data_IF_669857724293
#
_entry.id   IF_669857724293
#
_cell.length_a   1.000
_cell.length_b   1.000
_cell.length_c   1.000
_cell.angle_alpha   90.00
_cell.angle_beta   90.00
_cell.angle_gamma   90.00
#
_symmetry.space_group_name_H-M   'P 1'
#
loop_
_entity.id
_entity.type
_entity.pdbx_description
1 polymer ?
#
# COMPACT_ATOMS: atom_id res chain seq x y z
N UNK A 1 -7.06 -9.12 -10.97
CA UNK A 1 -7.01 -10.72 -10.92
C UNK A 1 -5.87 -11.02 -10.06
N UNK A 2 -6.58 -12.29 -9.60
CA UNK A 2 -5.42 -13.54 -9.20
C UNK A 2 -5.58 -13.87 -10.27
N UNK A 3 -4.62 -15.03 -10.56
CA UNK A 3 -4.27 -16.03 -11.07
C UNK A 3 -3.36 -16.96 -10.51
N UNK A 4 -3.67 -18.41 -10.33
CA UNK A 4 -2.36 -19.26 -9.89
C UNK A 4 -2.07 -20.08 -11.34
N UNK A 5 -0.87 -20.30 -11.50
CA UNK A 5 0.00 -20.51 -12.73
C UNK A 5 0.98 -21.72 -12.06
N UNK A 6 1.33 -22.35 -12.97
CA UNK A 6 2.62 -23.84 -12.56
C UNK A 6 4.20 -22.88 -12.44
N UNK A 7 4.39 -22.65 -11.30
CA UNK A 7 5.49 -22.02 -11.25
C UNK A 7 6.48 -21.58 -12.30
N UNK A 8 7.20 -22.99 -13.07
CA UNK A 8 7.78 -22.46 -14.44
C UNK A 8 7.23 -21.64 -15.54
N UNK A 9 6.15 -21.25 -15.41
CA UNK A 9 5.55 -20.45 -15.90
C UNK A 9 5.40 -19.18 -16.09
N UNK A 10 5.85 -18.78 -14.45
CA UNK A 10 5.97 -17.51 -14.26
C UNK A 10 6.63 -16.38 -14.93
N UNK A 11 7.67 -17.00 -15.87
CA UNK A 11 8.76 -16.21 -16.89
C UNK A 11 8.34 -15.45 -17.68
N UNK A 12 7.10 -16.13 -18.30
CA UNK A 12 6.12 -16.05 -18.92
C UNK A 12 5.84 -14.50 -19.38
N UNK A 13 5.21 -14.07 -17.97
CA UNK A 13 4.51 -13.05 -17.72
C UNK A 13 5.66 -11.94 -17.30
N UNK A 14 7.00 -11.92 -17.69
CA UNK A 14 7.23 -10.97 -17.11
C UNK A 14 7.61 -9.80 -18.33
N UNK A 15 7.61 -8.42 -17.92
CA UNK A 15 7.50 -7.24 -19.10
C UNK A 15 5.92 -7.35 -19.02
N UNK A 16 5.08 -7.83 -18.69
CA UNK A 16 3.40 -7.63 -18.95
C UNK A 16 2.75 -7.18 -17.99
N UNK A 17 1.52 -6.61 -18.04
CA UNK A 17 0.44 -5.78 -16.93
C UNK A 17 -0.31 -7.05 -16.68
N UNK A 18 -0.59 -7.52 -15.98
CA UNK A 18 -1.31 -8.66 -15.34
C UNK A 18 -2.17 -7.89 -14.79
N UNK A 19 -2.90 -6.71 -14.56
CA UNK A 19 -4.07 -6.05 -13.79
C UNK A 19 -3.62 -5.04 -12.59
N UNK A 20 -4.76 -4.61 -12.24
CA UNK A 20 -4.66 -3.38 -10.53
C UNK A 20 -5.70 -3.75 -9.82
N UNK A 21 -5.31 -3.36 -8.87
CA UNK A 21 -6.02 -3.40 -7.99
C UNK A 21 -7.27 -2.33 -7.62
N UNK A 22 -8.55 -2.84 -7.04
CA UNK A 22 -9.93 -1.70 -7.15
C UNK A 22 -8.75 -0.97 -5.97
N UNK A 23 -9.63 0.46 -6.05
CA UNK A 23 -9.38 1.85 -5.58
C UNK A 23 -9.25 1.65 -4.15
N UNK A 24 -8.72 2.30 -3.54
CA UNK A 24 -8.91 2.16 -1.99
C UNK A 24 -8.19 3.24 -1.81
N UNK A 25 -9.41 3.56 -0.45
CA UNK A 25 -9.42 5.23 -0.27
C UNK A 25 -8.86 4.88 0.88
N UNK A 26 -7.95 6.22 1.33
CA UNK A 26 -6.77 6.19 2.61
C UNK A 26 -7.79 6.99 3.78
N UNK A 27 -8.51 6.67 4.79
CA UNK A 27 -9.42 7.57 5.37
C UNK A 27 -8.77 8.34 6.37
N UNK A 28 -8.99 8.48 7.67
CA UNK A 28 -8.83 9.13 8.68
C UNK A 28 -8.48 8.30 9.83
N UNK A 29 -9.74 6.83 10.03
CA UNK A 29 -9.63 6.11 10.41
C UNK A 29 -8.54 5.21 10.89
N UNK A 30 -8.14 5.13 9.41
CA UNK A 30 -6.99 3.92 8.92
C UNK A 30 -5.93 5.14 9.59
N UNK A 31 -5.94 5.97 9.07
CA UNK A 31 -4.42 6.73 9.22
C UNK A 31 -4.31 6.64 11.09
N UNK A 32 -5.11 6.55 11.44
CA UNK A 32 -4.87 6.62 13.38
C UNK A 32 -4.77 5.52 13.84
N UNK A 33 -5.41 4.31 12.92
CA UNK A 33 -5.16 3.22 13.38
C UNK A 33 -3.75 2.50 13.17
N UNK A 34 -3.18 3.56 12.26
CA UNK A 34 -2.14 2.86 11.89
C UNK A 34 -1.12 3.75 12.20
N UNK A 35 -1.03 4.97 13.53
CA UNK A 35 -0.55 5.65 14.03
C UNK A 35 -0.34 5.13 15.66
N UNK A 36 -1.56 4.65 16.09
CA UNK A 36 -1.47 3.94 17.29
C UNK A 36 -0.90 2.60 16.97
N UNK A 37 -0.93 1.46 15.91
CA UNK A 37 -0.28 0.53 15.65
C UNK A 37 1.30 0.98 15.78
N UNK A 38 1.76 1.61 15.63
CA UNK A 38 2.92 2.04 15.53
C UNK A 38 3.84 3.45 16.34
N UNK A 39 2.93 3.79 17.14
CA UNK A 39 3.48 4.56 17.88
C UNK A 39 3.71 5.76 17.03
N UNK A 40 3.37 6.27 16.12
CA UNK A 40 3.68 7.44 14.84
C UNK A 40 2.66 8.39 14.91
N UNK A 41 2.43 9.45 16.35
CA UNK A 41 1.45 10.39 15.93
C UNK A 41 1.99 11.65 15.89
N UNK A 42 2.81 11.59 14.90
CA UNK A 42 3.34 13.36 14.70
C UNK A 42 2.08 13.48 13.77
N UNK A 43 2.07 15.26 14.09
CA UNK A 43 0.84 16.00 13.68
C UNK A 43 0.08 15.44 12.33
N UNK A 44 0.96 15.65 11.84
CA UNK A 44 0.81 15.85 10.04
C UNK A 44 -0.08 14.53 9.71
N UNK A 45 -0.21 13.45 10.68
CA UNK A 45 -0.63 12.43 10.38
C UNK A 45 -2.02 12.55 11.41
N UNK A 46 -2.15 13.70 12.31
CA UNK A 46 -3.58 13.01 13.12
C UNK A 46 -4.03 14.48 13.87
N UNK A 47 -4.03 15.53 13.33
CA UNK A 47 -4.17 16.79 13.59
C UNK A 47 -4.54 17.68 12.64
N UNK A 48 -5.57 17.59 12.25
CA UNK A 48 -5.98 18.28 11.09
C UNK A 48 -5.63 19.69 10.93
N UNK A 49 -5.88 20.21 11.76
CA UNK A 49 -6.09 22.00 11.61
C UNK A 49 -4.30 21.82 12.23
N UNK A 50 -3.34 21.55 12.59
CA UNK A 50 -1.87 21.85 12.43
C UNK A 50 -1.23 21.27 10.51
N UNK A 51 -1.66 20.11 10.16
CA UNK A 51 -1.36 19.81 9.03
C UNK A 51 -1.98 20.56 7.83
N UNK A 52 -3.45 21.17 8.07
CA UNK A 52 -3.78 21.51 6.69
C UNK A 52 -3.36 22.88 6.33
N UNK A 53 -2.22 24.06 6.82
CA UNK A 53 -1.53 24.74 6.45
C UNK A 53 -0.39 24.19 5.60
N UNK A 54 -0.02 23.17 5.92
CA UNK A 54 1.43 22.45 5.30
C UNK A 54 0.97 22.00 4.57
N UNK A 55 0.16 20.95 4.06
CA UNK A 55 -0.43 20.24 3.02
C UNK A 55 -2.37 20.17 2.60
N UNK A 56 -2.53 21.08 3.17
CA UNK A 56 -4.00 21.14 2.65
C UNK A 56 -5.18 20.30 3.47
N UNK A 57 -4.71 18.94 4.26
CA UNK A 57 -5.16 18.34 4.67
C UNK A 57 -4.35 17.45 6.01
N UNK A 58 -4.41 16.68 6.32
CA UNK A 58 -3.87 15.18 6.88
C UNK A 58 -3.14 14.94 5.96
N UNK A 59 -1.91 13.77 6.27
CA UNK A 59 -1.63 12.71 5.07
C UNK A 59 -1.49 11.46 5.72
N UNK A 60 -1.03 10.76 5.09
CA UNK A 60 -1.18 9.37 5.40
C UNK A 60 0.41 9.36 5.79
N UNK A 61 0.76 8.23 6.38
CA UNK A 61 2.18 7.77 6.70
C UNK A 61 2.71 7.26 5.42
N UNK A 62 4.06 7.51 5.18
CA UNK A 62 4.51 6.66 3.99
C UNK A 62 4.51 5.06 4.20
N UNK A 63 4.95 4.77 5.21
CA UNK A 63 4.64 3.47 5.59
C UNK A 63 3.52 2.86 5.54
N UNK A 64 2.36 3.28 6.16
CA UNK A 64 1.13 3.09 5.85
C UNK A 64 0.68 2.79 4.53
N UNK A 65 1.10 3.83 3.80
CA UNK A 65 1.20 3.14 2.09
C UNK A 65 1.59 2.43 2.00
N UNK A 66 3.22 1.98 1.96
CA UNK A 66 4.11 0.64 2.09
C UNK A 66 2.82 -0.67 2.47
N UNK A 67 2.83 -0.41 3.70
CA UNK A 67 1.87 -1.40 4.26
C UNK A 67 1.06 -2.19 3.83
N UNK A 68 0.36 -1.15 2.64
CA UNK A 68 -1.09 -1.67 2.08
C UNK A 68 -0.46 -2.13 0.73
N UNK A 69 0.47 -2.50 0.39
CA UNK A 69 1.01 -2.92 -0.85
C UNK A 69 0.57 -4.92 -0.61
N UNK A 70 0.75 -5.37 0.09
CA UNK A 70 -0.26 -7.07 0.51
C UNK A 70 -1.08 -6.71 -0.32
N UNK A 71 -2.16 -6.35 0.47
CA UNK A 71 -3.47 -6.00 0.15
C UNK A 71 -3.78 -5.56 -1.18
N UNK A 72 -3.06 -4.63 -1.62
CA UNK A 72 -3.34 -4.32 -3.30
C UNK A 72 -3.08 -5.26 -3.93
N UNK A 73 -1.94 -5.40 -4.43
CA UNK A 73 -1.54 -6.63 -5.02
C UNK A 73 -1.83 -8.10 -4.84
N UNK A 74 -2.74 -8.45 -3.71
CA UNK A 74 -3.20 -9.63 -3.22
C UNK A 74 -4.65 -9.73 -4.72
N UNK A 75 -5.04 -8.78 -5.16
CA UNK A 75 -6.16 -8.42 -5.84
C UNK A 75 -5.84 -8.66 -7.08
N UNK A 76 -4.37 -8.17 -8.04
CA UNK A 76 -4.03 -8.25 -9.49
C UNK A 76 -2.65 -8.86 -9.48
N UNK A 77 -2.38 -10.30 -8.62
CA UNK A 77 -0.80 -10.62 -8.57
C UNK A 77 -1.07 -12.40 -9.61
N UNK A 78 -0.15 -12.79 -9.94
CA UNK A 78 0.24 -14.02 -10.88
C UNK A 78 1.26 -14.88 -9.08
N UNK A 79 0.86 -16.18 -8.71
CA UNK A 79 0.98 -16.43 -7.89
C UNK A 79 1.11 -18.29 -8.39
N UNK A 80 2.28 -19.05 -8.05
CA UNK A 80 2.62 -20.38 -8.32
C UNK A 80 1.39 -21.05 -7.77
N UNK A 81 1.00 -22.75 -8.25
CA UNK A 81 -0.02 -23.09 -8.03
C UNK A 81 0.37 -23.75 -6.78
N UNK A 82 0.98 -23.95 -6.11
CA UNK A 82 1.92 -24.79 -4.98
C UNK A 82 2.07 -23.83 -3.74
N UNK A 83 1.60 -22.55 -4.06
CA UNK A 83 2.03 -21.69 -3.00
C UNK A 83 1.78 -22.35 -1.25
N UNK A 84 2.33 -21.89 -0.61
CA UNK A 84 1.73 -21.87 1.08
C UNK A 84 1.09 -20.78 1.52
N UNK A 85 2.49 -20.07 1.46
CA UNK A 85 2.63 -18.77 2.33
C UNK A 85 3.36 -17.62 1.66
N UNK A 86 3.31 -16.46 2.07
CA UNK A 86 4.43 -15.76 1.71
C UNK A 86 4.84 -14.46 2.66
N UNK A 87 6.36 -14.67 2.85
CA UNK A 87 7.09 -13.33 4.23
C UNK A 87 7.36 -12.49 2.99
N UNK A 88 7.36 -11.22 3.79
CA UNK A 88 7.73 -9.60 4.15
C UNK A 88 9.12 -10.06 3.70
N UNK A 89 9.90 -10.53 2.89
CA UNK A 89 11.55 -10.35 2.85
C UNK A 89 12.19 -9.19 3.12
N UNK A 90 12.07 -7.78 1.86
CA UNK A 90 12.54 -7.23 2.30
C UNK A 90 12.17 -6.04 0.97
N UNK A 91 13.30 -5.24 0.62
CA UNK A 91 13.14 -4.10 -0.17
C UNK A 91 14.27 -3.51 -0.52
N UNK A 92 14.29 -3.01 -1.83
CA UNK A 92 15.88 -2.84 -2.46
C UNK A 92 15.86 -1.01 -2.21
N UNK A 93 15.07 -0.58 -2.17
CA UNK A 93 14.59 1.10 -2.47
C UNK A 93 13.44 1.26 -2.26
N UNK A 94 13.07 2.09 -1.31
CA UNK A 94 11.73 3.06 -1.46
C UNK A 94 11.85 4.23 -1.53
N UNK A 95 11.03 4.90 -1.86
CA UNK A 95 11.24 6.65 -1.79
C UNK A 95 9.38 7.19 -1.96
N UNK A 96 8.99 7.82 -0.89
CA UNK A 96 7.67 8.46 -1.02
C UNK A 96 8.02 9.52 -1.50
N UNK A 97 7.42 9.45 -2.84
CA UNK A 97 7.73 10.76 -3.97
C UNK A 97 6.59 11.97 -3.20
N UNK A 98 5.35 11.39 -3.39
CA UNK A 98 3.80 12.50 -3.07
C UNK A 98 3.53 12.27 -1.86
N UNK A 99 2.84 13.02 -0.92
CA UNK A 99 2.02 12.26 0.27
C UNK A 99 0.59 12.02 -0.44
N UNK A 100 0.26 11.21 0.31
CA UNK A 100 -1.54 10.43 0.30
C UNK A 100 -1.91 12.01 0.85
N UNK A 101 -3.13 12.22 0.73
CA UNK A 101 -4.11 13.14 1.39
C UNK A 101 -5.17 11.98 1.79
N UNK A 102 -5.14 12.50 3.65
CA UNK A 102 -6.74 11.93 3.79
C UNK A 102 -7.69 11.81 2.31
N UNK A 103 -8.37 10.47 2.64
CA UNK A 103 -9.68 10.83 1.65
C UNK A 103 -9.18 10.27 0.02
N UNK A 104 -7.51 10.12 -0.08
CA UNK A 104 -7.41 9.90 -1.42
C UNK A 104 -7.34 8.71 -1.82
N UNK A 105 -7.34 8.27 -2.55
CA UNK A 105 -8.04 6.71 -3.55
C UNK A 105 -6.21 6.06 -4.14
N UNK A 106 -5.06 4.92 -3.61
CA UNK A 106 -4.63 4.38 -4.12
C UNK A 106 -4.97 3.19 -4.65
N UNK A 107 -4.52 2.89 -5.49
CA UNK A 107 -4.28 1.10 -6.25
C UNK A 107 -3.27 0.74 -6.57
#
# INVERSE_FOLDING_TARGET
>A
MIGLVPAEKLEDYVGQDIGSSEWFEVDQDRIDMFADATLDHQFIHVDEEKATPLFGSTIAHGFLSLSLIPHLTSQAVLAPENLKMVFNYGLDKVRFINPVNVGCKVR
#
